data_IF_695244350761
#
_entry.id   IF_695244350761
#
_cell.length_a   1.000
_cell.length_b   1.000
_cell.length_c   1.000
_cell.angle_alpha   90.00
_cell.angle_beta   90.00
_cell.angle_gamma   90.00
#
_symmetry.space_group_name_H-M   'P 1'
#
loop_
_entity.id
_entity.type
_entity.pdbx_description
1 polymer ?
#
# COMPACT_ATOMS: atom_id res chain seq x y z
N UNK A 1 3.65 -24.21 -46.51
CA UNK A 1 3.78 -22.90 -45.83
C UNK A 1 2.65 -22.16 -45.62
N UNK A 2 1.75 -22.03 -47.07
CA UNK A 2 0.26 -21.53 -47.09
C UNK A 2 -0.55 -22.08 -45.65
N UNK A 3 -0.31 -23.29 -45.11
CA UNK A 3 -1.08 -23.72 -44.43
C UNK A 3 -1.10 -23.12 -42.73
N UNK A 4 0.00 -22.92 -43.07
CA UNK A 4 0.54 -22.65 -41.39
C UNK A 4 0.23 -21.14 -40.89
N UNK A 5 0.28 -20.26 -42.05
CA UNK A 5 -0.34 -18.66 -41.82
C UNK A 5 -1.97 -18.97 -41.91
N UNK A 6 -2.39 -19.79 -42.23
CA UNK A 6 -4.14 -19.57 -42.15
C UNK A 6 -4.38 -19.77 -40.93
N UNK A 7 -3.48 -20.76 -39.66
CA UNK A 7 -4.31 -21.44 -38.31
C UNK A 7 -3.25 -19.50 -37.68
N UNK A 8 -2.80 -19.40 -38.06
CA UNK A 8 -1.90 -18.70 -37.56
C UNK A 8 -2.56 -16.89 -37.24
N UNK A 9 -3.24 -16.77 -38.28
CA UNK A 9 -4.65 -15.64 -38.27
C UNK A 9 -6.04 -16.50 -37.91
N UNK A 10 -6.10 -17.26 -37.60
CA UNK A 10 -7.05 -17.61 -37.07
C UNK A 10 -7.46 -17.64 -35.11
N UNK A 11 -5.87 -17.95 -34.90
CA UNK A 11 -5.36 -18.19 -33.58
C UNK A 11 -6.03 -16.44 -33.32
N UNK A 12 -5.19 -15.25 -34.00
CA UNK A 12 -4.94 -13.95 -33.81
C UNK A 12 -6.42 -13.50 -33.95
N UNK A 13 -7.57 -14.11 -34.65
CA UNK A 13 -8.63 -13.69 -34.92
C UNK A 13 -9.38 -14.12 -33.60
N UNK A 14 -9.40 -15.22 -33.50
CA UNK A 14 -10.03 -15.89 -31.99
C UNK A 14 -9.90 -14.82 -30.46
N UNK A 15 -8.24 -14.33 -30.41
CA UNK A 15 -7.84 -13.65 -29.72
C UNK A 15 -8.59 -12.83 -29.30
N UNK A 16 -8.79 -11.77 -30.94
CA UNK A 16 -9.59 -10.03 -31.02
C UNK A 16 -10.86 -10.46 -30.81
N UNK A 17 -11.51 -11.56 -31.00
CA UNK A 17 -12.78 -11.58 -30.65
C UNK A 17 -13.19 -11.87 -28.90
N UNK A 18 -11.89 -12.61 -28.12
CA UNK A 18 -12.68 -12.70 -27.18
C UNK A 18 -12.23 -11.41 -26.64
N UNK A 19 -11.37 -10.37 -26.63
CA UNK A 19 -10.92 -9.31 -26.04
C UNK A 19 -12.58 -8.29 -26.61
N UNK A 20 -12.48 -8.75 -27.82
CA UNK A 20 -13.87 -7.56 -27.97
C UNK A 20 -15.46 -8.23 -27.19
N UNK A 21 -15.40 -9.46 -26.98
CA UNK A 21 -16.38 -9.77 -25.89
C UNK A 21 -16.18 -9.34 -24.70
N UNK A 22 -15.02 -9.14 -24.08
CA UNK A 22 -14.81 -8.84 -22.90
C UNK A 22 -14.87 -7.00 -22.67
N UNK A 23 -14.63 -6.32 -23.99
CA UNK A 23 -14.77 -5.13 -24.00
C UNK A 23 -16.30 -4.58 -24.33
N UNK A 24 -17.34 -5.44 -24.89
CA UNK A 24 -18.45 -4.75 -25.72
C UNK A 24 -19.61 -4.97 -24.85
N UNK A 25 -19.48 -5.54 -23.26
CA UNK A 25 -20.01 -5.61 -22.04
C UNK A 25 -19.88 -4.93 -21.04
N UNK A 26 -19.10 -4.16 -21.54
CA UNK A 26 -18.74 -2.98 -20.18
C UNK A 26 -19.24 -1.52 -20.96
N UNK A 27 -20.64 -1.21 -21.19
CA UNK A 27 -21.09 -0.08 -21.52
C UNK A 27 -22.46 0.22 -20.86
N UNK A 28 -22.77 0.67 -19.15
CA UNK A 28 -24.25 0.98 -18.97
C UNK A 28 -24.67 -0.08 -18.15
N UNK A 29 -23.95 -0.08 -17.01
CA UNK A 29 -24.19 -0.39 -15.12
C UNK A 29 -23.05 -0.87 -14.65
N UNK A 30 -22.18 -0.63 -14.59
CA UNK A 30 -20.95 -0.32 -13.38
C UNK A 30 -21.95 -0.09 -12.28
N UNK A 31 -22.38 -0.96 -11.42
CA UNK A 31 -21.65 -0.68 -9.98
C UNK A 31 -22.85 -0.69 -9.08
N UNK A 32 -24.06 -0.63 -8.78
CA UNK A 32 -24.84 -0.35 -7.88
C UNK A 32 -24.99 -1.49 -6.47
N UNK A 33 -25.02 -2.71 -7.71
CA UNK A 33 -24.88 -3.94 -6.73
C UNK A 33 -23.15 -3.85 -6.04
N UNK A 34 -22.19 -3.63 -6.61
CA UNK A 34 -20.63 -3.58 -5.46
C UNK A 34 -20.72 -2.15 -4.64
N UNK A 35 -21.04 -1.45 -4.72
CA UNK A 35 -20.86 0.23 -4.25
C UNK A 35 -22.41 -0.67 -3.30
N UNK A 36 -23.14 -1.19 -2.94
CA UNK A 36 -24.46 -1.57 -1.75
C UNK A 36 -23.68 -2.20 -0.93
N UNK A 37 -22.83 -3.63 -1.71
CA UNK A 37 -21.85 -4.57 -1.14
C UNK A 37 -20.80 -3.79 -0.22
N UNK A 38 -20.45 -2.71 -0.62
CA UNK A 38 -19.05 -2.20 0.06
C UNK A 38 -19.95 -1.29 0.50
N UNK A 39 -21.21 -1.01 0.89
CA UNK A 39 -21.52 0.08 1.93
C UNK A 39 -22.20 -0.45 3.16
N UNK A 40 -22.40 -2.18 2.80
CA UNK A 40 -22.69 -2.80 4.05
C UNK A 40 -21.67 -3.50 4.67
N UNK A 41 -20.50 -3.66 3.99
CA UNK A 41 -19.02 -3.92 4.46
C UNK A 41 -18.90 -3.73 5.89
N UNK A 42 -19.37 -4.87 6.68
CA UNK A 42 -18.01 -4.77 7.97
C UNK A 42 -16.91 -5.38 8.05
N UNK A 43 -15.81 -4.56 7.93
CA UNK A 43 -14.55 -5.11 7.68
C UNK A 43 -14.04 -5.92 9.11
N UNK A 44 -13.38 -7.10 8.85
CA UNK A 44 -13.19 -7.88 10.27
C UNK A 44 -11.93 -7.25 11.03
N UNK A 45 -12.14 -7.06 12.58
CA UNK A 45 -11.06 -6.71 12.91
C UNK A 45 -9.63 -7.37 12.78
N UNK A 46 -8.42 -6.69 12.45
CA UNK A 46 -7.38 -6.67 11.69
C UNK A 46 -6.65 -8.05 12.87
N UNK A 47 -5.77 -8.11 11.95
CA UNK A 47 -4.56 -9.14 12.91
C UNK A 47 -3.27 -8.53 12.75
N UNK A 48 -3.19 -8.60 14.46
CA UNK A 48 -1.10 -8.69 14.34
C UNK A 48 -0.06 -10.20 14.35
N UNK A 49 0.51 -9.80 13.05
CA UNK A 49 1.11 -10.93 12.36
C UNK A 49 2.88 -10.50 13.12
N UNK A 50 3.25 -10.05 13.87
CA UNK A 50 4.55 -9.74 13.78
C UNK A 50 5.38 -10.62 14.40
N UNK A 51 4.67 -11.43 15.21
CA UNK A 51 5.42 -12.84 15.46
C UNK A 51 4.95 -13.69 15.16
N UNK A 52 4.21 -13.79 13.77
CA UNK A 52 4.11 -15.03 12.75
C UNK A 52 5.05 -15.45 11.85
N UNK A 53 5.54 -16.88 11.94
CA UNK A 53 7.09 -17.30 11.68
C UNK A 53 6.61 -17.39 9.78
N UNK A 54 5.27 -17.14 8.84
CA UNK A 54 5.21 -16.76 7.88
C UNK A 54 5.86 -15.66 7.60
N UNK A 55 5.61 -14.50 8.29
CA UNK A 55 6.15 -13.24 7.55
C UNK A 55 7.75 -12.65 7.69
N UNK A 56 8.36 -13.32 9.02
CA UNK A 56 9.66 -13.69 9.37
C UNK A 56 10.10 -11.75 9.82
N UNK A 57 8.76 -11.40 9.90
CA UNK A 57 8.83 -9.64 10.72
C UNK A 57 9.68 -9.36 12.20
N UNK A 58 9.46 -10.02 12.98
CA UNK A 58 10.25 -10.14 14.27
C UNK A 58 10.99 -9.80 14.60
N UNK A 59 12.35 -9.16 13.77
CA UNK A 59 14.24 -8.97 13.96
C UNK A 59 13.66 -7.44 13.57
N UNK A 60 12.46 -6.92 13.20
CA UNK A 60 12.57 -5.75 12.30
C UNK A 60 11.32 -4.82 13.67
N UNK A 61 11.08 -5.78 14.17
CA UNK A 61 9.97 -4.99 15.33
C UNK A 61 11.00 -4.54 16.69
N UNK A 62 10.34 -3.18 17.13
CA UNK A 62 11.15 -2.56 18.55
C UNK A 62 12.99 -1.91 18.09
N UNK A 63 13.15 -2.02 16.53
CA UNK A 63 14.47 -1.15 16.02
C UNK A 63 14.02 0.22 15.52
N UNK A 64 15.13 1.09 16.15
CA UNK A 64 14.51 2.27 15.56
C UNK A 64 15.82 2.73 14.18
N UNK A 65 15.49 3.55 13.77
CA UNK A 65 15.87 4.39 12.47
C UNK A 65 15.56 5.57 12.30
N UNK A 66 16.23 6.39 11.40
CA UNK A 66 16.38 7.46 11.16
C UNK A 66 15.85 7.32 9.78
N UNK A 67 15.59 8.80 9.45
CA UNK A 67 15.04 8.99 8.08
C UNK A 67 15.50 9.99 7.46
N UNK A 68 16.07 9.09 6.23
CA UNK A 68 16.77 10.54 5.00
C UNK A 68 16.70 11.03 4.47
N UNK A 69 15.36 11.64 4.85
CA UNK A 69 14.52 12.59 3.50
C UNK A 69 13.13 13.00 4.76
N UNK A 70 12.77 14.65 4.15
CA UNK A 70 11.69 14.61 4.90
C UNK A 70 10.27 13.62 4.85
N UNK A 71 9.67 13.42 6.03
CA UNK A 71 8.60 13.41 5.91
C UNK A 71 6.56 13.52 6.48
N UNK A 72 6.04 13.16 6.30
CA UNK A 72 5.04 13.85 6.46
C UNK A 72 4.03 13.17 6.96
N UNK A 73 3.65 13.63 8.57
CA UNK A 73 2.56 12.85 9.42
C UNK A 73 1.24 13.12 8.84
N UNK A 74 0.31 12.57 8.29
CA UNK A 74 -0.87 12.68 7.84
C UNK A 74 -2.47 11.95 8.35
N UNK A 75 -3.42 12.76 8.47
CA UNK A 75 -4.42 11.91 8.38
C UNK A 75 -4.76 11.51 7.45
N UNK A 76 -5.42 10.13 6.89
CA UNK A 76 -5.67 9.40 6.06
C UNK A 76 -6.97 8.67 6.29
N UNK A 77 -8.06 9.06 5.09
CA UNK A 77 -9.27 7.77 5.58
C UNK A 77 -8.71 6.72 4.11
N UNK A 78 -9.42 5.74 4.87
CA UNK A 78 -8.95 4.64 4.41
C UNK A 78 -10.50 4.06 3.72
N UNK A 79 -10.39 3.22 2.60
CA UNK A 79 -11.50 2.83 2.02
C UNK A 79 -12.97 2.31 2.86
N UNK A 80 -12.44 1.92 4.05
CA UNK A 80 -13.62 1.80 5.07
C UNK A 80 -13.94 2.88 5.86
N UNK A 81 -13.66 4.38 5.39
CA UNK A 81 -14.03 5.22 5.91
C UNK A 81 -13.01 5.59 7.12
N UNK A 82 -12.50 4.89 7.93
CA UNK A 82 -11.87 5.10 8.98
C UNK A 82 -10.57 6.02 8.91
N UNK A 83 -10.62 6.70 9.57
CA UNK A 83 -9.11 7.72 9.69
C UNK A 83 -8.02 7.25 10.22
N UNK A 84 -6.70 6.90 9.96
CA UNK A 84 -5.84 6.50 10.61
C UNK A 84 -4.77 7.87 10.11
N UNK A 85 -3.42 7.64 11.28
CA UNK A 85 -2.31 8.14 10.84
C UNK A 85 -0.81 7.85 10.52
N UNK A 86 -1.00 8.33 8.94
CA UNK A 86 -0.12 7.79 8.55
C UNK A 86 1.34 8.55 8.34
N UNK A 87 2.34 8.25 8.34
CA UNK A 87 3.45 8.63 8.27
C UNK A 87 4.16 8.24 6.68
N UNK A 88 4.26 9.72 6.01
CA UNK A 88 3.95 9.56 4.14
C UNK A 88 5.61 9.78 3.96
N UNK A 89 6.16 9.42 2.86
CA UNK A 89 7.31 9.57 1.91
C UNK A 89 7.34 10.92 0.72
N UNK A 90 8.17 11.78 0.34
CA UNK A 90 7.95 12.85 -0.09
C UNK A 90 7.07 12.86 -1.14
N UNK A 91 7.35 11.79 -2.28
CA UNK A 91 5.68 11.83 -3.47
C UNK A 91 5.31 11.45 -3.46
N UNK A 92 4.23 11.83 -1.95
CA UNK A 92 2.71 11.55 -1.65
C UNK A 92 2.47 12.74 -1.60
N UNK A 93 3.44 13.84 -0.27
CA UNK A 93 2.53 15.19 -0.09
C UNK A 93 3.77 16.40 -0.90
N UNK A 94 4.38 16.09 -1.74
CA UNK A 94 5.97 17.14 -2.10
C UNK A 94 5.84 17.30 -3.43
N UNK A 95 4.98 18.19 -4.51
CA UNK A 95 4.62 18.52 -5.38
C UNK A 95 6.10 18.58 -6.31
N UNK A 96 7.10 18.95 -5.80
CA UNK A 96 8.27 18.94 -6.46
C UNK A 96 8.84 17.59 -6.81
N UNK A 97 8.19 16.45 -5.83
CA UNK A 97 8.59 15.40 -6.11
C UNK A 97 8.49 15.03 -7.66
N UNK A 98 9.80 14.21 -8.68
CA UNK A 98 9.50 14.05 -9.75
C UNK A 98 8.19 12.73 -10.41
N UNK A 99 7.83 12.04 -9.33
CA UNK A 99 7.14 11.48 -9.26
C UNK A 99 5.93 11.18 -8.45
N UNK A 100 5.90 12.83 -8.00
CA UNK A 100 4.90 13.39 -7.15
C UNK A 100 3.23 12.26 -7.57
N UNK A 101 2.80 11.70 -6.57
CA UNK A 101 1.33 10.86 -6.66
C UNK A 101 0.40 11.38 -5.61
N UNK A 102 -0.11 12.36 -5.21
CA UNK A 102 -1.31 12.95 -4.28
C UNK A 102 -2.17 11.72 -3.88
N UNK A 103 -2.31 11.65 -2.71
CA UNK A 103 -3.36 10.59 -2.33
C UNK A 103 -4.48 11.49 -1.76
N UNK A 104 -6.06 10.63 -2.70
CA UNK A 104 -7.11 11.53 -2.38
C UNK A 104 -7.60 11.64 -0.28
N UNK A 105 -8.03 12.55 0.21
CA UNK A 105 -8.63 12.37 1.52
C UNK A 105 -6.99 12.51 2.60
N UNK A 106 -6.15 13.06 1.95
CA UNK A 106 -4.80 12.82 2.39
C UNK A 106 -4.69 14.39 3.77
N UNK A 107 -4.93 14.51 4.70
CA UNK A 107 -4.52 15.73 5.33
C UNK A 107 -3.08 15.64 6.20
N UNK A 108 -2.28 16.76 5.44
CA UNK A 108 -0.70 17.07 6.32
C UNK A 108 -1.69 17.39 7.70
N UNK A 109 -1.11 16.73 8.64
CA UNK A 109 -0.84 17.25 10.33
C UNK A 109 0.76 18.44 10.46
N UNK A 110 1.86 17.68 10.16
CA UNK A 110 2.46 18.33 9.94
C UNK A 110 3.98 17.55 9.22
N UNK A 111 4.53 18.78 8.46
CA UNK A 111 5.79 17.91 8.05
C UNK A 111 6.80 17.98 8.92
N UNK A 112 7.57 16.92 9.25
CA UNK A 112 8.93 16.10 10.08
C UNK A 112 10.17 16.49 8.83
N UNK A 113 11.33 16.85 9.73
CA UNK A 113 12.28 17.26 8.78
C UNK A 113 13.03 15.81 8.84
N UNK A 114 14.29 15.78 7.93
CA UNK A 114 15.13 14.47 7.78
C UNK A 114 15.85 14.06 9.31
N UNK A 115 16.49 13.04 9.64
CA UNK A 115 17.27 12.73 11.09
C UNK A 115 15.69 12.61 11.97
N UNK A 116 14.55 12.74 11.33
CA UNK A 116 13.21 11.97 12.20
C UNK A 116 13.40 10.82 12.47
N UNK A 117 13.39 10.46 13.77
CA UNK A 117 13.26 8.48 14.31
C UNK A 117 12.40 7.89 14.47
N UNK A 118 12.22 6.60 13.71
CA UNK A 118 10.48 6.22 14.48
C UNK A 118 11.47 4.50 14.28
N UNK A 119 10.52 4.18 15.41
CA UNK A 119 11.13 2.78 16.08
C UNK A 119 9.85 2.01 15.03
N UNK A 120 10.08 0.62 14.09
CA UNK A 120 9.52 0.02 13.55
C UNK A 120 8.79 -0.91 15.29
N UNK A 121 7.43 -1.04 14.42
CA UNK A 121 5.99 -1.56 15.85
C UNK A 121 5.58 -2.62 15.60
N UNK A 122 4.44 -3.13 14.68
CA UNK A 122 4.02 -4.02 14.20
C UNK A 122 3.81 -4.67 13.34
N UNK A 123 3.76 -5.74 12.56
CA UNK A 123 3.17 -5.94 11.47
C UNK A 123 1.58 -6.59 11.10
N UNK A 124 0.39 -5.68 10.75
CA UNK A 124 -0.79 -5.94 10.78
C UNK A 124 -1.35 -6.39 9.73
N UNK A 125 -1.95 -7.31 9.66
CA UNK A 125 -2.81 -8.07 8.52
C UNK A 125 -4.23 -7.29 8.58
N UNK A 126 -4.77 -6.52 7.52
CA UNK A 126 -5.97 -6.05 7.24
C UNK A 126 -6.37 -7.23 6.34
N UNK A 127 -7.87 -7.56 7.32
CA UNK A 127 -8.53 -8.27 6.80
C UNK A 127 -9.69 -7.98 6.18
N UNK A 128 -9.88 -6.60 5.71
CA UNK A 128 -10.52 -6.17 4.92
C UNK A 128 -10.47 -6.53 3.39
N UNK A 129 -10.35 -5.80 2.47
CA UNK A 129 -9.98 -6.10 0.63
C UNK A 129 -9.40 -6.12 0.38
N UNK A 130 -8.58 -7.31 0.28
CA UNK A 130 -7.23 -7.53 -0.27
C UNK A 130 -5.99 -8.20 0.11
N UNK A 131 -6.15 -8.63 1.99
CA UNK A 131 -5.26 -9.19 2.53
C UNK A 131 -4.38 -8.63 2.84
N UNK A 132 -4.42 -7.24 2.79
CA UNK A 132 -2.91 -6.16 2.60
C UNK A 132 -2.14 -6.30 3.95
N UNK A 133 -1.06 -6.40 4.15
CA UNK A 133 0.41 -6.26 4.85
C UNK A 133 0.62 -4.38 5.68
N UNK A 134 0.07 -4.21 6.68
CA UNK A 134 0.49 -2.80 7.30
C UNK A 134 1.24 -2.79 8.37
N UNK A 135 2.52 -2.01 8.25
CA UNK A 135 3.45 -1.89 9.33
C UNK A 135 2.96 -0.31 10.24
N UNK A 136 3.07 -0.67 11.70
CA UNK A 136 3.44 0.22 12.38
C UNK A 136 4.53 0.75 12.99
N UNK A 137 4.58 2.11 13.52
CA UNK A 137 5.54 2.76 14.10
C UNK A 137 5.33 3.48 15.46
N UNK A 138 5.99 4.03 15.74
CA UNK A 138 6.09 5.28 16.81
C UNK A 138 7.41 6.21 16.25
N UNK A 139 6.64 7.54 16.57
CA UNK A 139 8.08 8.70 16.49
C UNK A 139 8.78 8.51 17.68
N UNK A 140 9.73 8.63 17.52
CA UNK A 140 10.90 8.45 19.01
C UNK A 140 11.37 10.11 19.17
N UNK A 141 11.49 10.36 20.61
CA UNK A 141 12.03 11.75 20.49
C UNK A 141 10.81 12.74 19.99
N UNK A 142 9.83 13.00 19.64
CA UNK A 142 8.88 13.58 19.31
C UNK A 142 7.50 13.67 20.29
N UNK A 143 6.75 15.24 19.98
CA UNK A 143 5.53 15.74 20.84
C UNK A 143 4.62 14.60 20.44
N UNK A 144 4.05 13.82 21.34
CA UNK A 144 2.90 12.70 20.77
C UNK A 144 3.52 11.24 20.10
N UNK A 145 4.88 11.01 20.80
CA UNK A 145 5.88 9.58 20.41
C UNK A 145 4.75 8.08 20.98
N UNK A 146 3.89 8.62 21.64
CA UNK A 146 2.85 7.28 21.98
C UNK A 146 2.24 6.51 20.97
N UNK A 147 1.60 7.55 19.97
CA UNK A 147 0.67 6.95 18.78
C UNK A 147 1.16 6.23 17.85
N UNK A 148 0.45 5.52 17.63
CA UNK A 148 0.96 4.44 16.63
C UNK A 148 0.07 4.88 15.58
N UNK A 149 1.18 4.75 14.21
CA UNK A 149 1.21 5.36 12.72
C UNK A 149 1.28 4.52 11.86
N UNK A 150 0.69 4.35 10.66
CA UNK A 150 0.84 3.55 10.06
C UNK A 150 2.08 4.35 9.19
N UNK A 151 2.87 3.10 8.51
CA UNK A 151 4.22 3.15 7.25
C UNK A 151 4.01 3.49 6.03
N UNK A 152 4.14 4.23 5.33
CA UNK A 152 4.16 3.95 3.87
C UNK A 152 5.00 3.16 3.38
N UNK A 153 4.30 2.25 2.61
CA UNK A 153 4.98 1.22 2.40
C UNK A 153 6.56 1.22 1.49
N UNK A 154 6.77 2.38 0.91
CA UNK A 154 8.16 2.53 0.31
C UNK A 154 9.33 2.93 1.09
N UNK A 155 8.79 3.12 2.91
CA UNK A 155 9.62 3.05 3.96
C UNK A 155 10.22 1.22 3.97
N UNK A 156 9.34 0.68 3.36
CA UNK A 156 10.10 -0.90 3.26
C UNK A 156 10.41 -1.62 2.30
N UNK A 157 11.19 -2.35 2.33
CA UNK A 157 11.91 -3.11 0.96
C UNK A 157 11.24 -4.46 1.01
N UNK A 158 11.78 -5.14 -0.15
CA UNK A 158 12.23 -6.50 -0.81
C UNK A 158 10.38 -6.84 -0.85
N UNK A 159 9.52 -5.80 -1.02
CA UNK A 159 8.24 -6.18 -1.37
C UNK A 159 7.86 -5.59 -2.48
N UNK A 160 6.88 -6.83 -3.13
CA UNK A 160 6.25 -6.52 -4.80
C UNK A 160 4.83 -6.41 -4.26
N UNK A 161 4.69 -5.18 -4.95
CA UNK A 161 3.14 -4.32 -4.11
C UNK A 161 2.33 -4.50 -5.92
N UNK A 162 1.26 -5.21 -6.11
CA UNK A 162 0.62 -4.97 -7.37
C UNK A 162 0.13 -3.38 -7.13
N UNK A 163 0.54 -2.48 -7.77
CA UNK A 163 -0.25 -0.95 -8.18
C UNK A 163 -1.03 -0.88 -6.54
N UNK A 164 -0.72 0.25 -6.07
CA UNK A 164 -0.69 0.93 -4.80
C UNK A 164 -1.73 -0.26 -3.79
N UNK A 165 -1.38 -1.35 -3.00
CA UNK A 165 -2.42 -2.03 -2.08
C UNK A 165 -1.39 -3.39 -1.52
N UNK A 166 -1.86 -4.61 -2.57
CA UNK A 166 -1.21 -5.37 -1.22
C UNK A 166 0.57 -6.13 -1.69
N UNK A 167 1.22 -6.90 -1.13
CA UNK A 167 2.00 -7.81 -0.90
C UNK A 167 1.89 -8.96 0.13
N UNK A 168 2.42 -10.11 -0.45
CA UNK A 168 2.25 -11.32 0.30
C UNK A 168 3.81 -11.78 0.57
N UNK A 169 4.83 -10.53 1.25
CA UNK A 169 6.02 -10.55 1.29
C UNK A 169 6.00 -11.48 2.63
N UNK A 170 7.12 -12.10 2.43
CA UNK A 170 7.18 -13.00 4.03
C UNK A 170 9.10 -12.35 3.76
N UNK A 171 9.39 -11.59 3.23
CA UNK A 171 10.99 -10.82 3.62
C UNK A 171 10.58 -9.70 3.81
N UNK A 172 11.17 -8.99 4.71
CA UNK A 172 11.22 -7.67 5.18
C UNK A 172 12.75 -7.04 4.98
N UNK A 173 11.98 -5.71 4.70
CA UNK A 173 13.64 -4.96 4.72
C UNK A 173 13.14 -3.77 4.72
N UNK A 174 14.36 -2.62 5.07
CA UNK A 174 14.37 -1.44 5.28
C UNK A 174 14.55 -0.43 3.84
N UNK A 175 13.56 0.17 3.49
CA UNK A 175 14.51 0.82 2.08
C UNK A 175 15.60 1.79 2.43
N UNK A 176 16.97 1.34 1.93
CA UNK A 176 17.75 2.73 2.67
C UNK A 176 17.72 3.83 2.41
N UNK A 177 17.12 3.68 0.63
CA UNK A 177 16.82 5.60 -0.08
C UNK A 177 15.80 6.20 1.49
N UNK A 178 15.06 5.59 2.14
CA UNK A 178 13.95 6.67 2.77
C UNK A 178 14.80 6.21 4.52
N UNK A 179 15.13 5.10 4.92
CA UNK A 179 15.51 4.70 6.32
C UNK A 179 16.94 4.64 6.44
N UNK A 180 17.58 4.87 7.43
CA UNK A 180 19.00 4.34 7.87
C UNK A 180 19.08 4.07 9.52
N UNK A 181 20.13 3.49 9.85
CA UNK A 181 20.20 2.73 11.03
C UNK A 181 21.36 3.73 12.15
#
# INVERSE_FOLDING_TARGET
>A
MRKMLSKFWQIIILQIMVMAVVFSNGCGKSSDKYINELKNYKKPPDTDVTFSPEYNFSSFSGTIWQAKVKMALADFKEYTGVHHTYLFIPKRFDSTQPDYRPLPDMKIITVLPPSTRLRIGQLIKDNGIGDQLWVTGTLVDVTNSEKIIYLDHLMLANNVFISLGPTSSTNWGVNPDMLEK
#
